data_IF_011546502313
#
_entry.id   IF_011546502313
#
_cell.length_a   1.000
_cell.length_b   1.000
_cell.length_c   1.000
_cell.angle_alpha   90.00
_cell.angle_beta   90.00
_cell.angle_gamma   90.00
#
_symmetry.space_group_name_H-M   'P 1'
#
loop_
_entity.id
_entity.type
_entity.pdbx_description
1 polymer ?
#
# COMPACT_ATOMS: atom_id res chain seq x y z
N UNK A 1 3.83 -3.89 23.55
CA UNK A 1 3.97 -3.57 21.94
C UNK A 1 5.37 -3.98 21.16
N UNK A 2 6.40 -4.12 21.89
CA UNK A 2 7.97 -4.06 21.72
C UNK A 2 8.03 -4.93 20.14
N UNK A 3 8.76 -4.28 19.48
CA UNK A 3 9.14 -4.93 18.22
C UNK A 3 10.55 -5.92 18.91
N UNK A 4 10.92 -7.03 17.51
CA UNK A 4 11.76 -7.64 18.90
C UNK A 4 13.25 -7.04 18.74
N UNK A 5 13.80 -6.34 18.00
CA UNK A 5 14.80 -5.51 18.56
C UNK A 5 14.66 -4.04 19.04
N UNK A 6 13.38 -3.55 19.78
CA UNK A 6 13.19 -2.21 20.35
C UNK A 6 12.20 -2.26 21.31
N UNK A 7 12.14 -1.56 22.44
CA UNK A 7 11.40 -1.43 23.30
C UNK A 7 9.92 -0.95 23.16
N UNK A 8 10.88 0.23 22.45
CA UNK A 8 9.36 1.78 21.85
C UNK A 8 9.66 1.05 20.32
N UNK A 9 7.74 0.68 20.23
CA UNK A 9 7.92 -0.41 18.95
C UNK A 9 6.77 0.90 17.88
N UNK A 10 7.53 0.64 16.61
CA UNK A 10 6.44 1.68 15.57
C UNK A 10 5.59 0.96 14.69
N UNK A 11 4.56 1.55 13.92
CA UNK A 11 3.77 1.22 13.05
C UNK A 11 3.76 0.12 12.35
N UNK A 12 5.28 0.04 12.07
CA UNK A 12 5.04 -1.09 10.89
C UNK A 12 5.95 -2.53 11.59
N UNK A 13 6.19 -2.82 12.80
CA UNK A 13 6.25 -3.66 13.22
C UNK A 13 4.88 -4.64 14.02
N UNK A 14 4.71 -3.56 14.42
CA UNK A 14 3.03 -3.41 15.59
C UNK A 14 2.14 -4.04 14.28
N UNK A 15 1.76 -3.59 13.29
CA UNK A 15 1.21 -3.80 11.86
C UNK A 15 1.17 -5.29 11.87
N UNK A 16 2.71 -5.41 11.18
CA UNK A 16 3.15 -6.60 11.37
C UNK A 16 2.40 -7.90 12.37
N UNK A 17 2.90 -7.31 13.39
CA UNK A 17 2.08 -8.23 14.82
C UNK A 17 0.85 -8.68 14.82
N UNK A 18 -0.49 -7.59 14.64
CA UNK A 18 -1.25 -7.26 14.38
C UNK A 18 -1.98 -7.95 13.47
N UNK A 19 -1.24 -7.94 12.09
CA UNK A 19 -2.13 -8.27 11.41
C UNK A 19 -1.78 -9.89 11.04
N UNK A 20 -0.38 -9.99 11.12
CA UNK A 20 0.12 -10.90 10.56
C UNK A 20 0.27 -12.42 11.64
N UNK A 21 0.42 -11.80 12.91
CA UNK A 21 0.62 -12.69 14.35
C UNK A 21 1.93 -12.87 14.30
N UNK A 22 3.05 -12.07 14.02
CA UNK A 22 4.21 -12.57 14.28
C UNK A 22 5.02 -11.26 14.29
N UNK A 23 5.39 -10.84 15.60
CA UNK A 23 6.44 -10.10 15.97
C UNK A 23 7.87 -9.92 15.13
N UNK A 24 8.60 -8.77 14.60
CA UNK A 24 9.05 -8.37 13.84
C UNK A 24 10.34 -7.34 14.12
N UNK A 25 11.51 -6.75 13.29
CA UNK A 25 12.04 -5.94 13.36
C UNK A 25 11.40 -4.56 13.37
N UNK A 26 11.92 -3.65 13.90
CA UNK A 26 11.77 -1.78 13.93
C UNK A 26 11.48 -1.35 12.55
N UNK A 27 10.48 -1.08 11.79
CA UNK A 27 10.58 -0.59 10.77
C UNK A 27 10.64 -1.36 9.47
N UNK A 28 10.21 -2.52 9.87
CA UNK A 28 10.05 -3.65 8.76
C UNK A 28 8.82 -4.36 8.22
N UNK A 29 8.42 -4.49 7.47
CA UNK A 29 6.50 -5.08 6.98
C UNK A 29 6.90 -6.43 6.58
N UNK A 30 6.22 -7.11 7.65
CA UNK A 30 5.80 -8.94 7.10
C UNK A 30 7.15 -9.69 6.15
N UNK A 31 8.67 -9.49 7.38
CA UNK A 31 10.16 -9.90 7.04
C UNK A 31 10.18 -10.35 8.20
N UNK A 32 10.88 -11.15 8.37
CA UNK A 32 11.03 -12.20 9.65
C UNK A 32 12.35 -11.29 10.27
N UNK A 33 12.60 -11.31 11.25
CA UNK A 33 13.46 -10.62 12.11
C UNK A 33 14.99 -11.04 12.09
N UNK A 34 15.10 -12.19 11.29
CA UNK A 34 16.48 -12.48 10.75
C UNK A 34 16.98 -11.68 9.69
N UNK A 35 15.96 -10.91 9.03
CA UNK A 35 16.44 -10.26 8.04
C UNK A 35 16.64 -8.90 8.58
N UNK A 36 18.08 -8.26 8.40
CA UNK A 36 18.45 -6.58 8.51
C UNK A 36 17.41 -6.10 8.09
N UNK A 37 17.37 -4.77 8.65
CA UNK A 37 16.35 -3.87 7.77
C UNK A 37 17.08 -3.11 7.06
N UNK A 38 16.36 -2.70 5.66
CA UNK A 38 17.30 -2.32 4.30
C UNK A 38 17.86 -2.94 3.80
N UNK A 39 18.09 -4.52 3.77
CA UNK A 39 18.22 -5.55 3.15
C UNK A 39 17.61 -6.40 2.14
N UNK A 40 17.96 -5.29 0.52
CA UNK A 40 16.94 -5.80 -0.36
C UNK A 40 17.05 -7.25 -1.11
N UNK A 41 18.52 -7.48 -0.55
CA UNK A 41 18.78 -8.97 -1.09
C UNK A 41 18.86 -10.61 -0.88
N UNK A 42 17.73 -10.44 0.93
CA UNK A 42 17.66 -11.80 1.37
C UNK A 42 16.77 -12.37 0.43
N UNK A 43 16.81 -13.85 1.07
CA UNK A 43 16.57 -15.13 0.31
C UNK A 43 14.29 -14.45 0.36
N UNK A 44 13.79 -14.57 -0.47
CA UNK A 44 12.43 -14.52 -0.48
C UNK A 44 11.58 -16.25 -0.25
N UNK A 45 11.67 -16.16 0.88
CA UNK A 45 11.10 -17.84 0.75
C UNK A 45 9.87 -17.99 2.12
N UNK A 46 9.33 -18.75 2.79
CA UNK A 46 8.36 -18.70 3.45
C UNK A 46 8.74 -18.47 4.95
N UNK A 47 9.94 -18.80 5.25
CA UNK A 47 10.43 -18.34 6.56
C UNK A 47 10.69 -16.99 6.67
N UNK A 48 11.38 -15.86 5.55
CA UNK A 48 11.44 -14.55 5.49
C UNK A 48 10.17 -13.71 5.10
N UNK A 49 9.33 -14.09 4.27
CA UNK A 49 8.55 -13.56 4.08
C UNK A 49 6.94 -14.60 5.04
N UNK A 50 6.40 -13.05 5.38
CA UNK A 50 4.98 -13.55 6.25
C UNK A 50 3.93 -13.42 5.86
N UNK A 51 3.07 -13.87 5.83
CA UNK A 51 1.79 -14.05 5.08
C UNK A 51 0.72 -13.95 6.45
N UNK A 52 -0.14 -12.60 6.87
CA UNK A 52 -1.20 -12.79 7.83
C UNK A 52 -2.24 -13.03 7.24
N UNK A 53 -3.60 -12.37 8.19
CA UNK A 53 -4.95 -12.45 8.18
C UNK A 53 -5.73 -12.36 6.67
N UNK A 54 -5.09 -10.87 5.77
CA UNK A 54 -5.46 -10.95 4.17
C UNK A 54 -5.81 -11.89 3.34
N UNK A 55 -4.61 -12.74 3.52
CA UNK A 55 -4.18 -14.23 3.06
C UNK A 55 -5.07 -14.86 3.32
N UNK A 56 -4.84 -15.20 4.49
CA UNK A 56 -6.10 -16.50 5.27
C UNK A 56 -7.12 -16.05 5.35
N UNK A 57 -7.89 -14.87 5.03
CA UNK A 57 -9.46 -14.68 4.61
C UNK A 57 -9.32 -14.99 2.98
N UNK A 58 -8.90 -14.58 2.01
CA UNK A 58 -8.71 -15.24 0.56
C UNK A 58 -8.55 -16.41 0.47
N UNK A 59 -7.78 -17.25 1.33
CA UNK A 59 -7.60 -18.69 0.81
C UNK A 59 -8.97 -19.81 1.31
N UNK A 60 -8.98 -18.98 2.46
CA UNK A 60 -11.19 -18.84 3.01
C UNK A 60 -11.96 -18.65 2.12
N UNK A 61 -11.97 -17.91 1.07
CA UNK A 61 -12.68 -17.45 -0.23
C UNK A 61 -13.18 -16.04 -0.08
N UNK A 62 -13.13 -15.03 1.04
CA UNK A 62 -13.15 -14.39 1.62
C UNK A 62 -12.91 -12.90 0.92
N UNK A 63 -13.71 -11.88 1.11
CA UNK A 63 -13.45 -10.39 0.09
C UNK A 63 -12.38 -9.76 1.50
N UNK A 64 -11.44 -8.91 1.26
CA UNK A 64 -10.30 -8.53 1.57
C UNK A 64 -10.46 -6.81 1.20
N UNK A 65 -10.47 -6.55 2.02
CA UNK A 65 -9.97 -4.80 1.46
C UNK A 65 -9.35 -3.81 2.77
N UNK A 66 -9.10 -2.72 2.19
CA UNK A 66 -8.04 -1.99 2.97
C UNK A 66 -8.93 -0.03 2.90
N UNK A 67 -9.01 0.42 3.85
CA UNK A 67 -9.44 1.91 4.56
C UNK A 67 -8.57 2.47 5.41
N UNK A 68 -8.20 3.81 4.55
CA UNK A 68 -7.28 4.17 5.88
C UNK A 68 -7.58 6.16 5.37
N UNK A 69 -6.76 6.94 6.31
CA UNK A 69 -6.90 8.23 6.31
C UNK A 69 -5.11 8.39 6.04
N UNK A 70 -4.49 7.59 6.05
CA UNK A 70 -2.75 7.90 5.61
C UNK A 70 -2.84 7.12 4.17
N UNK A 71 -1.39 7.16 3.80
CA UNK A 71 -1.16 7.11 2.03
C UNK A 71 -1.48 5.48 2.60
N UNK A 72 -1.72 4.98 1.51
CA UNK A 72 -2.73 3.24 1.26
C UNK A 72 -0.71 2.79 1.48
N UNK A 73 -0.02 3.11 1.07
CA UNK A 73 1.31 2.76 1.38
C UNK A 73 2.24 2.77 2.80
N UNK A 74 1.32 3.52 3.64
CA UNK A 74 1.77 3.84 4.91
C UNK A 74 1.94 2.47 5.72
N UNK A 75 3.06 2.30 6.46
CA UNK A 75 3.04 0.91 7.50
C UNK A 75 2.10 0.41 7.89
N UNK A 76 0.71 0.88 8.54
CA UNK A 76 -0.27 0.33 8.64
C UNK A 76 -0.75 -0.32 7.93
N UNK A 77 -1.61 0.43 6.86
CA UNK A 77 -1.74 -0.31 5.64
C UNK A 77 -1.31 -1.30 4.63
N UNK A 78 0.05 -1.03 4.31
CA UNK A 78 1.22 -1.69 3.78
C UNK A 78 1.28 -2.91 4.61
N UNK A 79 1.37 -3.16 6.05
CA UNK A 79 1.37 -4.46 6.93
C UNK A 79 0.34 -5.34 6.49
N UNK A 80 -0.64 -4.72 6.10
CA UNK A 80 -1.48 -5.92 5.22
C UNK A 80 -1.56 -6.97 3.96
N UNK A 81 -0.79 -5.99 3.26
CA UNK A 81 -0.17 -6.80 1.66
C UNK A 81 0.95 -6.94 1.51
N UNK A 82 1.85 -6.26 1.56
CA UNK A 82 3.86 -5.82 1.72
C UNK A 82 4.64 -6.91 2.39
N UNK A 83 5.48 -7.23 2.29
CA UNK A 83 6.69 -7.67 2.50
C UNK A 83 7.58 -6.38 1.89
N UNK A 84 8.42 -5.69 3.06
CA UNK A 84 9.54 -5.09 2.54
C UNK A 84 10.47 -5.14 4.46
N UNK A 85 11.84 -5.36 3.89
CA UNK A 85 12.54 -4.45 4.44
C UNK A 85 12.70 -3.44 5.24
N UNK A 86 12.63 -2.15 4.75
CA UNK A 86 12.06 -0.60 5.25
C UNK A 86 10.48 -0.41 5.43
N UNK A 87 9.88 0.01 5.91
CA UNK A 87 8.70 0.65 5.78
C UNK A 87 8.81 1.95 4.67
N UNK A 88 9.92 2.54 4.49
CA UNK A 88 10.51 3.65 3.94
C UNK A 88 10.43 3.69 2.29
N UNK A 89 10.50 2.08 1.94
CA UNK A 89 10.19 2.01 0.33
C UNK A 89 9.15 2.49 -0.50
N UNK A 90 8.25 3.13 0.39
CA UNK A 90 6.74 3.32 -0.44
C UNK A 90 6.81 3.39 -1.71
N UNK A 91 7.79 4.11 -2.60
CA UNK A 91 7.63 4.36 -3.98
C UNK A 91 9.32 3.86 -4.57
N UNK A 92 9.48 4.11 -6.20
CA UNK A 92 10.59 3.48 -6.36
C UNK A 92 12.30 4.21 -6.03
N UNK A 93 11.63 5.54 -6.32
CA UNK A 93 12.98 6.26 -6.04
C UNK A 93 14.07 5.34 -4.20
N UNK A 94 12.68 5.42 -3.36
CA UNK A 94 13.75 5.05 -2.32
C UNK A 94 13.88 3.72 -2.26
N UNK A 95 13.65 3.04 -3.16
CA UNK A 95 14.15 1.24 -3.24
C UNK A 95 16.25 1.71 -4.23
N UNK A 96 15.60 2.78 -5.15
CA UNK A 96 16.80 3.31 -6.01
C UNK A 96 17.80 3.58 -4.81
N UNK A 97 17.05 4.75 -4.05
CA UNK A 97 17.79 5.08 -3.33
C UNK A 97 19.09 4.46 -2.56
N UNK A 98 18.30 3.54 -1.97
CA UNK A 98 18.97 2.60 -1.59
C UNK A 98 19.86 1.73 -1.99
N UNK A 99 20.14 1.69 -3.49
CA UNK A 99 21.32 1.06 -3.61
C UNK A 99 20.18 -0.59 -4.48
N UNK A 100 19.60 -0.66 -4.45
CA UNK A 100 18.42 -1.54 -4.51
C UNK A 100 18.09 -1.97 -5.93
N UNK A 101 18.13 -3.36 -6.34
CA UNK A 101 17.80 -3.79 -7.95
C UNK A 101 16.35 -3.61 -7.97
N UNK A 102 15.54 -2.73 -8.41
CA UNK A 102 13.82 -2.35 -8.53
C UNK A 102 13.23 -3.38 -9.24
N UNK A 103 13.90 -4.38 -10.03
CA UNK A 103 13.63 -5.26 -10.91
C UNK A 103 13.17 -6.63 -9.65
N UNK A 104 14.12 -7.01 -9.00
CA UNK A 104 14.12 -7.66 -7.76
C UNK A 104 13.22 -6.88 -6.26
N UNK A 105 13.36 -5.72 -6.24
CA UNK A 105 12.46 -5.11 -5.25
C UNK A 105 11.70 -4.20 -5.53
N UNK A 106 10.57 -5.30 -5.02
CA UNK A 106 9.27 -3.80 -5.52
C UNK A 106 9.17 -3.35 -4.06
N UNK A 107 9.15 -1.87 -4.83
CA UNK A 107 8.40 -0.77 -3.80
C UNK A 107 6.52 -1.49 -3.06
N UNK A 108 6.65 -0.91 -2.32
CA UNK A 108 5.11 -0.72 -1.79
C UNK A 108 4.27 -0.57 -2.62
N UNK A 109 4.22 0.57 -3.42
CA UNK A 109 2.75 0.79 -4.02
C UNK A 109 2.68 -0.48 -5.85
N UNK A 110 3.83 -0.72 -5.82
CA UNK A 110 3.92 -1.55 -6.65
C UNK A 110 3.54 -2.76 -6.26
N UNK A 111 3.76 -3.28 -5.27
CA UNK A 111 3.39 -4.64 -4.50
C UNK A 111 1.46 -4.29 -4.22
N UNK A 112 1.28 -3.37 -3.95
CA UNK A 112 -0.31 -2.94 -3.88
C UNK A 112 -1.19 -3.34 -5.10
N UNK A 113 -0.63 -3.27 -6.23
CA UNK A 113 -0.82 -3.76 -7.45
C UNK A 113 -0.80 -5.13 -7.97
N UNK A 114 0.70 -5.40 -7.32
CA UNK A 114 1.01 -6.91 -8.78
C UNK A 114 1.07 -7.74 -7.34
N UNK A 115 1.12 -7.72 -6.02
CA UNK A 115 1.49 -9.33 -5.15
C UNK A 115 -0.13 -9.91 -4.82
N UNK A 116 0.55 -10.81 -4.54
CA UNK A 116 -0.46 -11.99 -4.81
C UNK A 116 -1.79 -11.23 -3.85
N UNK A 117 -1.46 -10.92 -2.86
CA UNK A 117 -2.64 -10.64 -1.66
C UNK A 117 -3.26 -9.26 -1.91
N UNK A 118 -2.68 -8.07 -1.91
CA UNK A 118 -3.44 -6.84 -2.49
C UNK A 118 -4.29 -6.78 -4.06
N UNK A 119 -3.62 -7.74 -4.93
CA UNK A 119 -4.43 -7.93 -6.49
C UNK A 119 -5.71 -8.27 -6.13
N UNK A 120 -5.38 -9.13 -5.13
CA UNK A 120 -7.32 -9.70 -4.77
C UNK A 120 -8.15 -8.55 -4.01
N UNK A 121 -7.63 -7.47 -3.33
CA UNK A 121 -8.34 -6.30 -2.63
C UNK A 121 -9.83 -6.33 -3.30
N UNK A 122 -10.64 -6.25 -2.92
CA UNK A 122 -12.16 -5.62 -3.69
C UNK A 122 -12.26 -4.01 -2.92
N UNK A 123 -11.68 -3.55 -2.12
CA UNK A 123 -11.28 -2.39 -1.74
C UNK A 123 -10.23 -1.82 -1.50
N UNK A 124 -9.56 -1.08 -1.93
CA UNK A 124 -8.21 -0.42 -1.81
C UNK A 124 -8.28 0.96 -1.59
N UNK A 125 -8.30 1.73 -0.22
CA UNK A 125 -8.92 3.12 0.16
C UNK A 125 -7.72 4.09 0.67
N UNK A 126 -7.78 5.35 0.18
CA UNK A 126 -6.75 6.08 1.61
C UNK A 126 -6.14 7.35 0.70
N UNK A 127 -4.92 7.79 0.82
CA UNK A 127 -4.09 8.49 0.02
C UNK A 127 -2.97 8.09 -0.66
N UNK A 128 -2.04 8.89 -0.80
CA UNK A 128 -1.44 8.52 -1.30
C UNK A 128 -0.71 8.74 -2.90
N UNK A 129 -1.53 9.28 -4.30
CA UNK A 129 -1.84 9.16 -5.34
C UNK A 129 -0.32 9.49 -5.92
N UNK A 130 0.46 10.43 -5.43
CA UNK A 130 1.61 10.90 -5.60
C UNK A 130 2.43 9.53 -5.99
N UNK A 131 2.59 8.48 -5.40
CA UNK A 131 3.14 7.34 -5.30
C UNK A 131 3.16 6.44 -6.35
N UNK A 132 2.10 6.32 -7.24
CA UNK A 132 1.18 6.00 -7.71
C UNK A 132 1.63 6.36 -9.59
N UNK A 133 2.17 7.47 -9.69
CA UNK A 133 2.36 8.58 -10.88
C UNK A 133 3.39 8.84 -11.37
N UNK A 134 3.70 8.66 -12.59
CA UNK A 134 4.95 9.20 -13.01
C UNK A 134 5.36 10.47 -12.87
N UNK A 135 6.77 10.85 -12.05
CA UNK A 135 7.23 12.60 -12.36
C UNK A 135 6.34 13.55 -13.40
N UNK A 136 5.82 13.27 -14.66
CA UNK A 136 5.29 13.82 -15.98
C UNK A 136 4.06 14.39 -15.38
N UNK A 137 3.46 13.30 -14.69
CA UNK A 137 1.92 13.33 -14.27
C UNK A 137 1.80 13.80 -13.06
N UNK A 138 0.35 15.08 -13.77
CA UNK A 138 -0.06 15.70 -12.43
C UNK A 138 -1.41 15.07 -12.03
N UNK A 139 -1.95 14.68 -11.29
CA UNK A 139 -3.17 14.31 -10.49
C UNK A 139 -4.29 15.26 -10.43
N UNK A 140 -5.78 14.65 -10.50
CA UNK A 140 -6.56 15.48 -10.48
C UNK A 140 -7.38 16.61 -9.67
N UNK A 141 -5.86 16.72 -8.87
CA UNK A 141 -5.74 18.14 -8.19
C UNK A 141 -4.76 18.66 -8.37
N UNK A 142 -4.02 18.45 -9.03
CA UNK A 142 -2.79 19.23 -9.95
C UNK A 142 -1.74 18.95 -8.80
N UNK A 143 -1.44 17.95 -8.25
CA UNK A 143 -0.64 17.60 -7.69
C UNK A 143 0.64 16.44 -8.29
N UNK A 144 1.95 16.74 -8.49
CA UNK A 144 2.60 16.02 -9.08
C UNK A 144 3.34 14.74 -8.36
N UNK A 145 3.12 13.64 -9.53
CA UNK A 145 3.55 12.37 -9.37
C UNK A 145 4.82 12.09 -8.79
N UNK A 146 5.36 11.04 -8.61
CA UNK A 146 6.78 11.18 -7.91
C UNK A 146 8.16 9.90 -8.05
N UNK A 147 6.83 9.10 -8.93
CA UNK A 147 7.76 7.80 -9.30
C UNK A 147 8.45 8.02 -10.73
N UNK A 148 10.03 7.55 -10.71
CA UNK A 148 11.43 7.74 -11.70
C UNK A 148 11.53 6.48 -12.98
N UNK A 149 10.27 5.52 -12.68
CA UNK A 149 10.55 4.34 -13.09
C UNK A 149 9.73 4.61 -14.49
N UNK A 150 8.71 5.37 -14.61
CA UNK A 150 7.35 5.88 -16.00
C UNK A 150 6.45 5.47 -15.89
N UNK A 151 6.18 4.20 -14.51
CA UNK A 151 5.26 3.95 -14.54
C UNK A 151 3.73 4.44 -14.13
N UNK A 152 2.26 3.86 -14.41
CA UNK A 152 1.35 4.50 -13.99
C UNK A 152 1.01 3.39 -13.04
N UNK A 153 1.31 3.26 -12.15
CA UNK A 153 0.36 2.27 -10.84
C UNK A 153 -0.74 2.25 -11.37
N UNK A 154 -1.81 3.54 -11.12
CA UNK A 154 -3.22 3.75 -11.60
C UNK A 154 -3.83 2.83 -12.79
N UNK A 155 -3.23 2.91 -13.51
CA UNK A 155 -3.02 2.67 -14.99
C UNK A 155 -3.41 0.95 -14.71
N UNK A 156 -1.95 0.54 -14.79
CA UNK A 156 -1.86 -1.04 -14.15
C UNK A 156 -2.91 -1.68 -13.40
N UNK A 157 -2.82 -1.12 -12.08
CA UNK A 157 -4.23 -1.61 -11.27
C UNK A 157 -5.24 -1.75 -12.04
N UNK A 158 -5.80 -0.82 -13.30
CA UNK A 158 -7.18 -1.04 -13.56
C UNK A 158 -7.41 -2.27 -14.81
N UNK A 159 -5.55 -2.10 -15.69
CA UNK A 159 -5.49 -3.48 -16.36
C UNK A 159 -5.83 -4.61 -16.21
N UNK A 160 -4.71 -4.67 -15.26
CA UNK A 160 -4.79 -6.04 -14.22
C UNK A 160 -6.35 -6.57 -13.77
N UNK A 161 -7.22 -5.32 -13.31
CA UNK A 161 -8.47 -5.51 -13.36
C UNK A 161 -9.25 -6.74 -14.23
N UNK A 162 -9.05 -5.78 -15.27
CA UNK A 162 -10.17 -5.94 -16.55
C UNK A 162 -10.02 -7.51 -16.85
N UNK A 163 -9.28 -8.28 -16.13
CA UNK A 163 -9.72 -9.71 -16.47
C UNK A 163 -9.99 -10.25 -15.12
N UNK A 164 -10.63 -9.89 -14.58
CA UNK A 164 -10.86 -10.16 -13.18
C UNK A 164 -12.64 -9.68 -12.68
N UNK A 165 -12.53 -8.65 -13.58
CA UNK A 165 -14.11 -7.96 -13.05
C UNK A 165 -14.03 -6.60 -13.14
N UNK A 166 -15.31 -6.05 -12.84
CA UNK A 166 -15.60 -4.62 -13.33
C UNK A 166 -14.91 -3.75 -12.36
N UNK A 167 -14.00 -3.03 -12.47
CA UNK A 167 -13.61 -2.41 -11.40
C UNK A 167 -13.29 -0.81 -11.82
N UNK A 168 -13.17 0.04 -10.68
CA UNK A 168 -13.56 1.40 -10.35
C UNK A 168 -12.15 2.56 -9.83
N UNK A 169 -11.35 3.35 -10.64
CA UNK A 169 -11.06 3.99 -9.87
C UNK A 169 -11.45 5.74 -9.47
N UNK A 170 -11.34 5.84 -8.16
CA UNK A 170 -12.26 7.03 -7.85
C UNK A 170 -10.59 7.76 -6.97
N UNK A 171 -11.03 9.20 -7.10
CA UNK A 171 -9.96 10.06 -6.25
C UNK A 171 -10.68 11.36 -5.53
N UNK A 172 -11.78 11.51 -5.68
CA UNK A 172 -12.56 12.44 -5.17
C UNK A 172 -14.15 12.22 -4.48
N UNK A 173 -14.66 12.73 -3.27
CA UNK A 173 -15.96 12.21 -2.88
C UNK A 173 -17.06 12.06 -3.61
N UNK A 174 -16.86 12.90 -4.38
CA UNK A 174 -18.41 12.84 -5.82
C UNK A 174 -18.13 11.72 -6.51
N UNK A 175 -17.33 11.55 -7.18
CA UNK A 175 -16.84 10.19 -7.69
C UNK A 175 -17.22 8.75 -6.45
N UNK A 176 -16.35 8.96 -5.11
CA UNK A 176 -16.56 7.45 -4.61
C UNK A 176 -18.17 7.40 -4.60
N UNK A 177 -19.32 8.62 -3.85
CA UNK A 177 -20.57 9.06 -3.83
C UNK A 177 -21.22 7.93 -5.06
N UNK A 178 -21.05 8.16 -6.22
CA UNK A 178 -21.18 7.76 -7.62
C UNK A 178 -20.95 6.47 -7.74
N UNK A 179 -19.95 5.48 -7.48
CA UNK A 179 -20.19 3.85 -7.35
C UNK A 179 -20.83 3.53 -6.98
N UNK A 180 -21.65 2.72 -8.29
CA UNK A 180 -22.36 1.23 -8.25
C UNK A 180 -21.76 0.18 -7.31
N UNK A 181 -22.07 -0.12 -6.70
CA UNK A 181 -21.53 -1.33 -5.10
C UNK A 181 -22.05 -2.64 -6.06
N UNK A 182 -23.46 -2.51 -6.47
CA UNK A 182 -23.61 -3.56 -7.25
C UNK A 182 -23.18 -4.22 -8.62
N UNK A 183 -22.27 -3.30 -8.93
CA UNK A 183 -21.59 -3.48 -10.58
C UNK A 183 -20.48 -2.98 -10.37
N UNK A 184 -19.90 -2.48 -9.30
CA UNK A 184 -18.51 -2.29 -9.21
C UNK A 184 -17.92 -4.38 -8.27
N UNK A 185 -16.88 -4.74 -8.71
CA UNK A 185 -16.21 -5.93 -7.85
C UNK A 185 -15.40 -4.91 -7.36
N UNK A 186 -14.40 -4.30 -8.01
CA UNK A 186 -12.73 -3.59 -7.55
C UNK A 186 -13.38 -2.41 -7.46
N UNK A 187 -12.17 -1.83 -5.99
CA UNK A 187 -12.72 -0.30 -6.04
C UNK A 187 -11.52 0.03 -5.48
N UNK A 188 -10.67 0.69 -6.26
CA UNK A 188 -9.17 1.71 -5.88
C UNK A 188 -9.49 3.60 -5.81
N UNK A 189 -9.42 3.26 -4.18
CA UNK A 189 -10.16 5.07 -3.78
C UNK A 189 -8.38 5.75 -3.35
N UNK A 190 -8.13 6.71 -3.99
CA UNK A 190 -7.20 7.41 -3.83
C UNK A 190 -7.27 8.87 -3.63
N UNK A 191 -7.36 9.39 -2.46
CA UNK A 191 -8.11 10.43 -1.96
C UNK A 191 -7.55 12.52 -1.96
N UNK A 192 -5.86 11.63 -1.90
CA UNK A 192 -5.19 13.36 -1.66
C UNK A 192 -3.69 12.45 -1.98
N UNK A 193 -2.79 13.59 -2.38
CA UNK A 193 -1.33 13.12 -2.67
C UNK A 193 -0.65 12.29 -2.33
N UNK A 194 -0.88 12.38 -0.76
CA UNK A 194 0.19 11.95 0.48
C UNK A 194 -0.96 11.68 1.07
N UNK A 195 -1.16 11.76 2.78
CA UNK A 195 -1.98 11.33 3.75
C UNK A 195 -3.03 12.16 4.00
N UNK A 196 -4.76 11.70 3.69
CA UNK A 196 -5.63 12.74 3.38
C UNK A 196 -5.69 13.71 4.76
N UNK A 197 -6.15 14.73 4.47
CA UNK A 197 -6.58 15.75 5.42
C UNK A 197 -6.89 15.32 6.53
N UNK A 198 -6.49 16.57 7.83
CA UNK A 198 -6.73 16.36 9.32
C UNK A 198 -8.30 16.44 9.18
N UNK A 199 -9.42 15.68 9.32
CA UNK A 199 -10.71 16.07 9.54
C UNK A 199 -11.00 17.65 9.62
N UNK A 200 -10.66 18.23 10.44
CA UNK A 200 -11.02 19.68 11.02
C UNK A 200 -10.43 20.64 9.88
N UNK A 201 -9.78 20.09 9.01
CA UNK A 201 -9.11 21.29 8.15
C UNK A 201 -10.02 21.24 7.07
N UNK A 202 -10.90 19.67 6.65
CA UNK A 202 -12.28 19.54 5.67
C UNK A 202 -13.02 19.99 5.92
N UNK A 203 -13.55 20.32 7.35
CA UNK A 203 -14.61 20.34 7.73
C UNK A 203 -14.69 22.56 7.90
N UNK A 204 -13.42 22.61 8.19
CA UNK A 204 -13.26 24.68 7.77
C UNK A 204 -13.10 24.57 6.66
N UNK A 205 -12.74 23.71 5.43
CA UNK A 205 -12.54 23.95 3.95
C UNK A 205 -14.35 24.27 3.57
N UNK A 206 -15.03 23.16 4.06
CA UNK A 206 -16.59 23.25 3.64
C UNK A 206 -17.29 24.16 4.43
N UNK A 207 -16.99 24.95 5.14
CA UNK A 207 -17.60 25.75 5.91
C UNK A 207 -17.88 27.23 4.91
N UNK A 208 -16.04 27.09 4.62
CA UNK A 208 -16.40 28.53 3.33
C UNK A 208 -16.57 28.31 1.88
#
# INVERSE_FOLDING_TARGET
>A
TYCVNRQVADSACTGTAYLSGVKINYGMLNVAASVPRYDCDYEKTNETEIFGIMKWAQDAGKATGIVTNTRITHASPAASYAQSATRGWEYDVEVRGAGCDQEKTMDIAQQLVRNEVSKNFKVAMGGGRRYFLPRDVNDGEGARGYREDGKNLVEEWLETHKAMGESEFVWNREQLLAVDPKKTDYLLGLFEASHMKFNLVVKEQNAQ
#
